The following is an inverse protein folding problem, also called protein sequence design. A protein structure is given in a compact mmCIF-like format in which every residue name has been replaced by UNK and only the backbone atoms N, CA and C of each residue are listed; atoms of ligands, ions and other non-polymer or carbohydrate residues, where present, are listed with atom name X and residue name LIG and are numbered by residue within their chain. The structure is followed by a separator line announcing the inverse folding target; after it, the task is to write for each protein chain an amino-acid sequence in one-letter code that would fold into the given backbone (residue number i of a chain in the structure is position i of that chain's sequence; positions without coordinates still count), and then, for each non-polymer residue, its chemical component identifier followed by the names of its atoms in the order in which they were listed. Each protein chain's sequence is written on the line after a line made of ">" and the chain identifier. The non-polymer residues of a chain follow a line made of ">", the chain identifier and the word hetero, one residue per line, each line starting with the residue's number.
data_IF_689266829901
#
_entry.id   IF_689266829901
#
_cell.length_a   1.000
_cell.length_b   1.000
_cell.length_c   1.000
_cell.angle_alpha   90.00
_cell.angle_beta   90.00
_cell.angle_gamma   90.00
#
_symmetry.space_group_name_H-M   'P 1'
#
loop_
_entity.id
_entity.type
_entity.pdbx_description
1 polymer ?
#
# COMPACT_ATOMS: atom_id res chain seq x y z
N UNK A 1 -15.76 1.42 -5.16
CA UNK A 1 -15.20 1.20 -6.57
C UNK A 1 -15.95 1.23 -7.56
N UNK A 2 -16.87 0.86 -8.37
CA UNK A 2 -17.87 0.78 -9.53
C UNK A 2 -18.60 1.89 -8.94
N UNK A 3 -19.27 1.94 -8.61
CA UNK A 3 -20.41 3.06 -8.06
C UNK A 3 -19.44 4.69 -8.52
N UNK A 4 -18.21 5.05 -8.22
CA UNK A 4 -17.41 5.89 -8.21
C UNK A 4 -16.97 5.91 -9.27
N UNK A 5 -16.65 5.12 -10.14
CA UNK A 5 -16.05 5.32 -11.83
C UNK A 5 -17.68 5.02 -12.37
N UNK A 6 -18.75 5.08 -12.17
CA UNK A 6 -20.08 5.17 -12.70
C UNK A 6 -20.43 6.85 -12.52
N UNK A 7 -19.59 7.74 -11.86
CA UNK A 7 -19.82 8.86 -11.84
C UNK A 7 -20.44 9.54 -10.54
N UNK A 8 -21.15 7.93 -10.14
CA UNK A 8 -22.18 8.22 -8.05
C UNK A 8 -21.03 9.26 -7.22
N UNK A 9 -21.64 9.99 -6.93
CA UNK A 9 -21.04 10.37 -5.61
C UNK A 9 -21.38 9.64 -4.43
N UNK A 10 -20.19 8.94 -3.63
CA UNK A 10 -20.00 8.06 -3.13
C UNK A 10 -18.95 8.52 -1.75
N UNK A 11 -19.56 8.48 -0.71
CA UNK A 11 -18.64 8.55 0.65
C UNK A 11 -17.61 7.64 1.00
N UNK A 12 -16.00 8.14 0.78
CA UNK A 12 -14.88 7.54 1.25
C UNK A 12 -14.86 7.20 2.65
N UNK A 13 -14.49 5.64 2.74
CA UNK A 13 -14.01 5.54 4.16
C UNK A 13 -12.33 6.25 4.43
N UNK A 14 -12.32 6.18 5.55
CA UNK A 14 -10.85 6.26 6.13
C UNK A 14 -10.85 5.05 7.55
N UNK A 15 -9.33 4.31 7.39
CA UNK A 15 -9.31 3.24 8.17
C UNK A 15 -8.77 4.19 9.85
N UNK A 16 -9.51 4.00 10.69
CA UNK A 16 -8.68 4.25 11.73
C UNK A 16 -7.91 3.07 12.50
N UNK A 17 -6.86 3.49 12.49
CA UNK A 17 -5.80 2.37 13.13
C UNK A 17 -5.25 2.45 14.27
N UNK A 18 -5.74 3.17 15.05
CA UNK A 18 -5.86 2.88 16.78
C UNK A 18 -7.12 2.24 16.72
N UNK A 19 -8.16 2.46 16.64
CA UNK A 19 -9.55 1.35 16.75
C UNK A 19 -9.43 0.23 15.86
N UNK A 20 -8.79 0.36 14.93
CA UNK A 20 -8.51 -0.91 14.06
C UNK A 20 -9.65 -0.98 13.00
N UNK A 21 -10.72 0.15 12.93
CA UNK A 21 -11.77 -0.04 12.03
C UNK A 21 -12.12 1.45 11.19
N UNK A 22 -12.78 0.90 10.09
CA UNK A 22 -13.56 1.81 9.20
C UNK A 22 -14.60 2.94 9.57
N UNK A 23 -14.37 4.20 9.66
CA UNK A 23 -14.64 5.68 9.80
C UNK A 23 -15.21 6.07 8.64
N UNK A 24 -16.58 7.07 8.74
CA UNK A 24 -17.29 7.66 7.86
C UNK A 24 -17.60 9.24 8.79
N UNK A 25 -16.71 10.06 7.79
CA UNK A 25 -16.85 11.20 8.00
C UNK A 25 -17.28 12.52 7.07
N UNK A 26 -18.03 11.93 6.32
CA UNK A 26 -18.68 13.07 5.09
C UNK A 26 -18.08 13.29 4.34
N UNK A 27 -16.80 12.51 3.70
CA UNK A 27 -15.52 13.08 2.84
C UNK A 27 -16.56 12.39 1.58
N UNK A 28 -17.62 12.71 0.75
CA UNK A 28 -18.24 12.73 -0.60
C UNK A 28 -16.82 13.04 -1.30
N UNK A 29 -17.13 11.56 -2.67
CA UNK A 29 -16.07 12.38 -3.91
C UNK A 29 -17.17 12.11 -4.57
N UNK A 30 -16.82 12.77 -6.30
CA UNK A 30 -17.84 11.92 -7.07
C UNK A 30 -16.54 12.27 -8.44
N UNK A 31 -16.43 11.25 -9.49
CA UNK A 31 -15.46 11.81 -10.80
C UNK A 31 -15.77 12.36 -11.41
N UNK A 32 -15.21 13.66 -12.31
CA UNK A 32 -15.67 14.42 -13.31
C UNK A 32 -14.82 13.71 -14.55
N UNK A 33 -15.59 14.24 -16.13
CA UNK A 33 -14.96 13.57 -17.07
C UNK A 33 -13.40 13.49 -17.59
N UNK A 34 -13.17 13.93 -16.55
CA UNK A 34 -11.39 14.63 -16.76
C UNK A 34 -10.93 14.28 -15.19
N UNK A 35 -10.96 13.43 -14.66
CA UNK A 35 -10.53 13.22 -13.47
C UNK A 35 -9.59 12.20 -13.67
N UNK A 36 -8.90 11.90 -12.84
CA UNK A 36 -7.68 10.71 -12.52
C UNK A 36 -7.74 9.80 -11.04
N UNK A 37 -8.24 8.95 -11.25
CA UNK A 37 -8.19 8.25 -9.71
C UNK A 37 -6.85 7.18 -9.73
N UNK A 38 -6.67 8.10 -8.54
CA UNK A 38 -4.93 7.02 -8.42
C UNK A 38 -5.88 6.25 -7.23
N UNK A 39 -5.46 4.82 -7.23
CA UNK A 39 -5.71 3.83 -6.33
C UNK A 39 -4.09 3.52 -5.86
N UNK A 40 -3.93 3.87 -4.21
CA UNK A 40 -2.39 3.21 -4.10
C UNK A 40 -3.10 2.38 -2.62
N UNK A 41 -1.97 1.25 -3.00
CA UNK A 41 -2.20 0.19 -1.60
C UNK A 41 -0.99 -0.84 -2.09
N UNK A 42 -0.94 -1.79 -0.65
CA UNK A 42 -0.07 -2.87 -1.03
C UNK A 42 -0.94 -4.32 -1.89
N UNK A 43 -2.12 -3.99 -2.15
CA UNK A 43 -2.79 -4.87 -3.41
C UNK A 43 -3.08 -3.95 -5.03
N UNK A 44 -2.35 -2.57 -4.84
CA UNK A 44 -3.13 -1.82 -5.68
C UNK A 44 -2.74 -2.52 -7.64
N UNK A 45 -1.73 -3.57 -7.43
CA UNK A 45 -1.51 -4.29 -8.51
C UNK A 45 -2.57 -5.64 -8.88
N UNK A 46 -3.03 -6.69 -7.82
CA UNK A 46 -3.39 -7.47 -7.54
C UNK A 46 -5.01 -7.03 -8.54
N UNK A 47 -4.95 -8.00 -9.98
CA UNK A 47 -6.08 -7.84 -10.81
C UNK A 47 -7.59 -8.14 -10.02
N UNK A 48 -7.27 -9.14 -8.93
CA UNK A 48 -8.39 -9.36 -8.06
C UNK A 48 -8.93 -8.20 -7.87
N UNK A 49 -8.40 -6.85 -7.19
CA UNK A 49 -8.81 -5.24 -7.31
C UNK A 49 -9.80 -4.34 -8.31
N UNK A 50 -8.98 -4.82 -8.89
CA UNK A 50 -9.37 -4.33 -10.00
C UNK A 50 -10.24 -4.59 -11.53
N UNK A 51 -10.85 -5.84 -11.38
CA UNK A 51 -11.35 -6.85 -11.93
C UNK A 51 -12.47 -6.64 -12.86
N UNK A 52 -13.15 -5.44 -12.24
CA UNK A 52 -14.03 -4.79 -12.95
C UNK A 52 -13.75 -3.89 -14.09
N UNK A 53 -12.49 -3.56 -14.10
CA UNK A 53 -12.39 -1.85 -14.72
C UNK A 53 -11.70 -2.86 -16.51
N UNK A 54 -11.89 -2.56 -17.06
CA UNK A 54 -10.91 -2.74 -18.77
C UNK A 54 -9.60 -2.62 -18.79
N UNK A 55 -8.59 -3.00 -19.14
CA UNK A 55 -7.23 -3.38 -19.20
C UNK A 55 -6.79 -1.94 -19.48
N UNK A 56 -7.14 -1.54 -20.92
CA UNK A 56 -6.58 -0.48 -21.55
C UNK A 56 -7.00 0.92 -20.77
N UNK A 57 -7.88 1.13 -19.52
CA UNK A 57 -7.61 2.15 -18.68
C UNK A 57 -6.94 2.13 -16.81
N UNK A 58 -6.33 1.02 -17.70
CA UNK A 58 -5.15 0.79 -16.20
C UNK A 58 -3.84 1.64 -16.47
N UNK A 59 -3.38 2.36 -15.62
CA UNK A 59 -2.16 2.37 -15.46
C UNK A 59 -0.99 1.82 -14.59
N UNK A 60 -0.54 0.96 -14.71
CA UNK A 60 0.10 0.17 -13.51
C UNK A 60 1.54 1.13 -13.07
N UNK A 61 1.98 1.03 -11.60
CA UNK A 61 3.43 2.19 -11.36
C UNK A 61 3.30 1.02 -9.72
N UNK A 62 4.74 0.38 -10.15
CA UNK A 62 5.36 -0.51 -8.90
C UNK A 62 6.26 0.30 -8.48
N UNK A 63 6.64 0.53 -6.66
CA UNK A 63 7.59 1.68 -6.16
C UNK A 63 8.36 0.58 -5.49
N UNK A 64 9.14 0.88 -5.76
CA UNK A 64 10.30 -0.60 -5.31
C UNK A 64 11.47 0.08 -4.49
N UNK A 65 10.89 0.42 -2.47
CA UNK A 65 11.96 0.76 -2.08
C UNK A 65 13.54 0.34 -1.53
N UNK A 66 14.07 -0.25 -2.80
CA UNK A 66 15.31 -0.95 -2.45
C UNK A 66 16.71 -0.66 -2.15
N UNK A 67 15.90 1.05 -1.97
CA UNK A 67 17.63 1.57 -2.00
C UNK A 67 18.05 1.13 -0.37
N UNK A 68 19.64 0.47 -0.12
CA UNK A 68 20.16 0.17 1.13
C UNK A 68 21.22 1.36 1.20
N UNK A 69 21.59 1.71 2.12
CA UNK A 69 22.26 2.62 3.43
C UNK A 69 23.20 1.83 3.28
N UNK A 70 24.76 2.35 3.07
CA UNK A 70 25.91 1.61 3.00
C UNK A 70 26.53 2.20 4.70
N UNK A 71 27.09 1.42 5.54
CA UNK A 71 27.77 1.71 7.14
C UNK A 71 29.28 2.21 6.84
N UNK A 72 29.75 1.55 5.40
CA UNK A 72 30.88 1.62 4.85
C UNK A 72 30.78 0.98 3.61
N UNK A 73 32.23 1.20 3.07
CA UNK A 73 32.63 0.32 1.33
C UNK A 73 32.24 -1.05 1.93
N UNK A 74 32.31 -1.70 2.83
CA UNK A 74 31.68 -2.77 2.65
C UNK A 74 30.76 -3.67 3.30
N UNK A 75 30.03 -2.62 4.25
CA UNK A 75 29.06 -3.09 5.29
C UNK A 75 27.91 -2.27 4.82
N UNK A 76 27.04 -3.54 4.60
CA UNK A 76 25.74 -2.72 3.49
C UNK A 76 24.71 -3.08 4.87
N UNK A 77 23.51 -2.21 4.92
CA UNK A 77 22.59 -2.04 5.91
C UNK A 77 21.14 -3.04 4.98
N UNK A 78 20.86 -4.57 5.11
CA UNK A 78 19.66 -5.29 4.17
C UNK A 78 18.75 -4.08 3.88
N UNK A 79 17.91 -4.14 2.98
CA UNK A 79 17.17 -3.18 2.57
C UNK A 79 15.55 -3.55 3.78
N UNK A 80 15.59 -4.88 4.09
CA UNK A 80 14.37 -5.58 4.87
C UNK A 80 15.15 -5.21 5.88
N UNK A 81 15.92 -4.87 6.94
CA UNK A 81 15.78 -3.79 8.50
C UNK A 81 15.57 -2.91 8.27
N UNK A 82 16.27 -2.13 6.77
CA UNK A 82 15.88 -0.42 6.79
C UNK A 82 14.35 -0.63 6.66
N UNK A 83 13.72 -1.34 6.40
CA UNK A 83 12.56 -1.16 5.89
C UNK A 83 11.65 -1.87 7.69
N UNK A 84 11.86 -2.80 8.16
CA UNK A 84 11.18 -3.11 9.67
C UNK A 84 11.93 -1.92 10.55
N UNK A 85 12.53 -0.82 10.59
CA UNK A 85 12.88 0.13 11.34
C UNK A 85 12.24 1.42 11.01
N UNK A 86 11.97 1.48 9.76
CA UNK A 86 11.07 2.78 9.42
C UNK A 86 9.41 2.02 9.84
N UNK A 87 9.32 1.01 9.52
CA UNK A 87 7.83 0.22 10.23
C UNK A 87 7.84 0.40 11.42
N UNK A 88 8.98 0.53 12.75
CA UNK A 88 9.06 0.67 14.17
C UNK A 88 8.51 1.86 14.58
N UNK A 89 9.32 3.25 13.69
CA UNK A 89 9.32 4.76 13.73
C UNK A 89 7.39 4.64 13.45
N UNK A 90 7.24 4.16 11.80
CA UNK A 90 5.90 5.00 11.69
C UNK A 90 4.67 4.15 12.60
N UNK A 91 4.65 2.67 13.48
CA UNK A 91 3.43 2.16 13.85
C UNK A 91 3.97 2.83 15.13
N UNK A 92 4.72 3.26 15.70
CA UNK A 92 4.79 3.86 17.01
C UNK A 92 4.05 5.01 17.14
N UNK A 93 4.62 5.95 16.02
CA UNK A 93 4.20 7.30 15.75
C UNK A 93 2.93 7.11 15.43
N UNK A 94 2.24 6.60 14.43
CA UNK A 94 1.01 6.83 13.46
C UNK A 94 -0.21 6.18 14.39
N UNK A 95 0.58 4.60 14.50
CA UNK A 95 -0.47 3.67 14.76
C UNK A 95 -0.46 3.18 16.69
N UNK A 96 0.47 3.57 17.51
CA UNK A 96 0.07 3.36 18.92
C UNK A 96 0.62 2.01 18.73
N UNK A 97 0.93 1.60 18.09
CA UNK A 97 2.08 0.37 18.70
C UNK A 97 3.35 0.16 18.79
N UNK A 98 3.63 -0.42 19.58
CA UNK A 98 5.40 -0.20 19.97
C UNK A 98 6.26 -1.15 20.20
N UNK A 99 7.65 -1.00 19.87
CA UNK A 99 8.43 -1.70 18.95
C UNK A 99 8.11 -3.01 19.17
N UNK A 100 8.47 -3.63 20.34
CA UNK A 100 8.37 -5.10 20.66
C UNK A 100 6.91 -5.69 19.55
N UNK A 101 5.58 -5.16 19.99
CA UNK A 101 4.76 -5.36 18.79
C UNK A 101 5.13 -5.35 17.25
N UNK A 102 5.91 -4.29 16.72
CA UNK A 102 5.90 -4.63 15.64
C UNK A 102 6.97 -5.40 15.08
N UNK A 103 8.10 -5.92 15.59
CA UNK A 103 8.62 -6.80 15.57
C UNK A 103 8.03 -8.73 15.33
N UNK A 104 7.21 -8.55 16.92
CA UNK A 104 6.43 -9.79 17.03
C UNK A 104 5.85 -10.08 15.64
N UNK A 105 4.97 -9.04 15.00
CA UNK A 105 4.33 -9.26 13.85
C UNK A 105 4.77 -9.27 12.42
N UNK A 106 6.43 -8.98 12.39
CA UNK A 106 7.34 -9.03 11.25
C UNK A 106 7.17 -9.95 10.39
N UNK A 107 7.39 -11.40 10.72
CA UNK A 107 7.78 -13.02 10.09
C UNK A 107 5.93 -12.83 9.36
N UNK A 108 4.80 -12.18 10.18
CA UNK A 108 3.08 -12.72 9.39
C UNK A 108 3.52 -11.54 8.53
N UNK A 109 3.77 -10.37 8.56
CA UNK A 109 3.70 -9.55 7.22
C UNK A 109 4.64 -9.63 6.19
N UNK A 110 5.82 -10.27 6.28
CA UNK A 110 6.36 -10.82 5.62
C UNK A 110 5.88 -12.02 4.94
N UNK A 111 5.41 -12.96 5.13
CA UNK A 111 4.78 -13.79 4.73
C UNK A 111 3.52 -13.53 3.89
N UNK A 112 2.78 -12.48 4.01
CA UNK A 112 2.18 -11.80 3.53
C UNK A 112 2.09 -10.94 2.38
N UNK A 113 3.30 -10.53 2.27
CA UNK A 113 3.98 -9.46 0.92
C UNK A 113 4.77 -10.72 -0.46
N UNK A 114 5.36 -12.02 0.28
CA UNK A 114 5.49 -13.21 -0.26
C UNK A 114 4.40 -13.42 -1.33
N UNK A 115 2.99 -13.66 -0.66
CA UNK A 115 1.97 -14.37 -0.94
C UNK A 115 1.43 -13.36 -1.66
N UNK A 116 1.21 -12.10 -1.65
CA UNK A 116 -0.04 -11.10 -2.39
C UNK A 116 0.93 -10.34 -3.04
N UNK A 117 2.22 -9.73 -2.81
CA UNK A 117 2.94 -8.34 -3.44
C UNK A 117 3.56 -8.76 -4.27
N UNK A 118 4.73 -10.00 -3.66
CA UNK A 118 5.47 -10.81 -4.39
C UNK A 118 5.54 -11.66 -5.35
N UNK A 119 4.03 -12.37 -5.62
CA UNK A 119 3.83 -13.64 -6.41
C UNK A 119 3.15 -12.88 -8.03
N UNK A 120 3.02 -11.64 -7.80
CA UNK A 120 2.73 -11.12 -9.02
C UNK A 120 3.75 -10.51 -9.75
N UNK A 121 4.99 -11.38 -10.43
CA UNK A 121 5.95 -10.32 -10.96
C UNK A 121 5.98 -9.67 -12.58
N UNK A 122 4.84 -10.13 -12.97
CA UNK A 122 4.46 -10.11 -14.71
C UNK A 122 3.44 -8.83 -14.86
N UNK A 123 2.91 -8.82 -13.26
CA UNK A 123 1.96 -7.50 -13.33
C UNK A 123 2.27 -6.28 -12.64
N UNK A 124 3.18 -5.79 -12.62
CA UNK A 124 4.38 -5.00 -12.15
C UNK A 124 4.96 -4.03 -13.60
N UNK A 125 4.24 -3.42 -13.25
CA UNK A 125 4.01 -2.20 -14.89
C UNK A 125 5.30 -1.26 -15.00
N UNK A 126 5.13 -0.45 -15.01
CA UNK A 126 6.82 0.60 -15.12
C UNK A 126 7.30 0.83 -13.68
N UNK A 127 8.28 0.39 -13.32
CA UNK A 127 9.53 0.04 -12.26
C UNK A 127 9.34 1.91 -12.31
N UNK A 128 9.40 2.24 -10.98
CA UNK A 128 10.12 4.38 -10.75
C UNK A 128 10.62 3.87 -9.00
#
# INVERSE_FOLDING_TARGET
>A
MNRLLAGEMVELPQFNFKLGKREYHGNYKKLGPEDVLVIEGIHGLNPATTYSMPDESKFKIYISALTSLNVDEHNRIPTTDGRLLRRIVRDARTRGTCARRTVEMWPSVRRGEEKYIFSFPGDRGRNV
#
